data_IF_801409779714
#
_entry.id   IF_801409779714
#
_cell.length_a   1.000
_cell.length_b   1.000
_cell.length_c   1.000
_cell.angle_alpha   90.00
_cell.angle_beta   90.00
_cell.angle_gamma   90.00
#
_symmetry.space_group_name_H-M   'P 1'
#
loop_
_entity.id
_entity.type
_entity.pdbx_description
1 polymer ?
#
# COMPACT_ATOMS: atom_id res chain seq x y z
N UNK A 1 23.76 4.59 -10.95
CA UNK A 1 22.52 4.24 -11.61
C UNK A 1 21.49 2.81 -11.54
N UNK A 2 20.03 2.59 -11.26
CA UNK A 2 19.71 1.86 -11.85
C UNK A 2 18.74 1.95 -13.03
N UNK A 3 18.96 0.17 -13.69
CA UNK A 3 18.48 0.42 -15.14
C UNK A 3 18.32 -1.34 -15.02
N UNK A 4 17.08 -1.35 -16.16
CA UNK A 4 16.06 -2.33 -16.07
C UNK A 4 16.86 -3.39 -17.43
N UNK A 5 16.73 -4.85 -17.29
CA UNK A 5 17.26 -5.33 -18.38
C UNK A 5 16.62 -7.00 -18.34
N UNK A 6 17.56 -7.30 -19.11
CA UNK A 6 16.62 -8.92 -19.44
C UNK A 6 18.00 -9.49 -19.43
N UNK A 7 18.05 -10.92 -18.80
CA UNK A 7 18.91 -11.88 -18.87
C UNK A 7 18.71 -12.64 -19.62
N UNK A 8 19.58 -13.15 -20.78
CA UNK A 8 19.08 -13.74 -22.21
C UNK A 8 20.61 -14.82 -22.10
N UNK A 9 21.61 -15.38 -21.28
CA UNK A 9 22.73 -16.41 -21.04
C UNK A 9 23.39 -16.25 -20.22
N UNK A 10 23.51 -17.59 -19.24
CA UNK A 10 24.24 -17.85 -18.29
C UNK A 10 25.14 -18.62 -18.53
N UNK A 11 26.45 -18.24 -19.31
CA UNK A 11 27.59 -19.33 -19.85
C UNK A 11 28.57 -19.50 -18.92
N UNK A 12 29.58 -20.21 -19.17
CA UNK A 12 30.75 -20.61 -18.16
C UNK A 12 32.07 -20.64 -19.11
N UNK A 13 33.25 -19.34 -18.50
CA UNK A 13 33.96 -19.02 -19.24
C UNK A 13 35.38 -20.39 -18.89
N UNK A 14 35.37 -21.37 -20.22
CA UNK A 14 36.20 -22.31 -20.23
C UNK A 14 38.00 -22.10 -19.59
N UNK A 15 38.26 -20.75 -20.19
CA UNK A 15 39.52 -20.33 -19.58
C UNK A 15 39.79 -20.02 -18.13
N UNK A 16 38.91 -19.36 -17.45
CA UNK A 16 39.17 -19.24 -16.18
C UNK A 16 37.91 -19.30 -15.24
N UNK A 17 37.02 -20.63 -15.41
CA UNK A 17 35.63 -21.26 -14.95
C UNK A 17 34.89 -20.75 -14.30
N UNK A 18 34.98 -19.14 -14.73
CA UNK A 18 34.12 -18.31 -13.89
C UNK A 18 32.54 -18.55 -14.65
N UNK A 19 31.21 -17.88 -13.87
CA UNK A 19 30.06 -17.77 -14.94
C UNK A 19 30.41 -16.64 -15.65
N UNK A 20 30.10 -15.91 -16.09
CA UNK A 20 29.36 -14.88 -17.42
C UNK A 20 28.26 -14.73 -17.39
N UNK A 21 27.69 -13.40 -17.44
CA UNK A 21 25.97 -13.35 -17.21
C UNK A 21 26.31 -12.23 -18.23
N UNK A 22 25.54 -12.31 -19.09
CA UNK A 22 25.49 -10.71 -20.72
C UNK A 22 24.04 -10.44 -19.52
N UNK A 23 23.67 -9.40 -19.76
CA UNK A 23 22.42 -8.82 -19.58
C UNK A 23 22.34 -7.37 -20.83
N UNK A 24 21.14 -7.92 -21.26
CA UNK A 24 20.19 -7.27 -22.37
C UNK A 24 19.56 -5.80 -21.13
N UNK A 25 20.44 -4.62 -21.97
CA UNK A 25 20.20 -3.28 -20.84
C UNK A 25 18.92 -2.02 -21.93
N UNK A 26 17.76 -2.06 -21.23
CA UNK A 26 16.44 -0.92 -21.63
C UNK A 26 17.32 0.12 -21.93
N UNK A 27 17.51 0.87 -22.67
CA UNK A 27 18.06 2.67 -23.39
C UNK A 27 19.10 2.88 -23.55
N UNK A 28 19.46 3.25 -25.07
CA UNK A 28 20.87 3.72 -25.46
C UNK A 28 21.39 4.65 -25.01
N UNK A 29 20.69 5.59 -23.91
CA UNK A 29 21.06 6.75 -23.40
C UNK A 29 22.35 6.36 -22.07
N UNK A 30 22.51 4.41 -21.84
CA UNK A 30 23.19 4.98 -20.51
C UNK A 30 24.59 3.98 -21.19
N UNK A 31 25.21 3.99 -22.15
CA UNK A 31 26.28 3.26 -22.55
C UNK A 31 27.37 3.68 -22.43
N UNK A 32 27.38 5.46 -22.02
CA UNK A 32 28.58 6.02 -21.85
C UNK A 32 29.24 5.19 -19.81
N UNK A 33 27.83 5.15 -19.51
CA UNK A 33 27.85 5.10 -17.96
C UNK A 33 28.27 3.59 -17.50
N UNK A 34 28.14 2.74 -18.76
CA UNK A 34 28.73 1.39 -18.22
C UNK A 34 30.24 0.90 -19.31
N UNK A 35 30.27 1.44 -19.84
CA UNK A 35 31.54 2.35 -20.66
C UNK A 35 32.52 1.78 -19.39
N UNK A 36 32.57 3.21 -18.74
CA UNK A 36 33.19 3.70 -17.70
C UNK A 36 33.52 2.85 -16.11
N UNK A 37 32.81 1.33 -16.68
CA UNK A 37 32.77 0.18 -15.41
C UNK A 37 33.83 -0.89 -16.18
N UNK A 38 34.45 -0.67 -16.79
CA UNK A 38 34.81 -2.00 -17.88
C UNK A 38 36.31 -2.05 -17.47
N UNK A 39 36.88 -2.88 -16.32
CA UNK A 39 38.34 -3.51 -15.93
C UNK A 39 38.04 -2.89 -14.03
N UNK A 40 36.86 -2.59 -13.84
CA UNK A 40 36.71 -2.33 -12.40
C UNK A 40 36.03 -3.38 -11.74
N UNK A 41 36.31 -3.83 -10.18
CA UNK A 41 35.65 -4.85 -9.65
C UNK A 41 34.45 -4.04 -9.07
N UNK A 42 33.18 -4.70 -9.35
CA UNK A 42 32.42 -4.40 -9.28
C UNK A 42 31.37 -4.77 -8.38
N UNK A 43 30.37 -4.78 -7.55
CA UNK A 43 29.27 -5.08 -6.73
C UNK A 43 28.37 -4.64 -7.47
N UNK A 44 27.46 -6.43 -7.92
CA UNK A 44 26.64 -6.02 -8.49
C UNK A 44 25.24 -6.87 -8.12
N UNK A 45 24.29 -6.08 -7.88
CA UNK A 45 23.33 -6.70 -7.03
C UNK A 45 21.60 -7.05 -8.47
N UNK A 46 21.44 -8.22 -8.42
CA UNK A 46 20.08 -8.01 -9.91
C UNK A 46 18.93 -8.41 -8.83
N UNK A 47 18.05 -7.64 -9.03
CA UNK A 47 16.99 -7.48 -7.91
C UNK A 47 15.80 -7.85 -9.41
N UNK A 48 14.86 -8.88 -8.91
CA UNK A 48 13.44 -9.16 -9.50
C UNK A 48 13.29 -7.65 -10.14
N UNK A 49 12.92 -6.99 -11.06
CA UNK A 49 11.89 -6.32 -11.90
C UNK A 49 10.79 -6.14 -11.45
N UNK A 50 10.03 -5.17 -10.61
CA UNK A 50 8.51 -5.54 -10.13
C UNK A 50 8.49 -4.41 -10.81
N UNK A 51 7.14 -3.51 -11.83
CA UNK A 51 6.22 -2.86 -12.45
C UNK A 51 6.58 -1.89 -11.05
N UNK A 52 7.23 -1.33 -10.90
CA UNK A 52 6.91 0.35 -9.66
C UNK A 52 5.49 0.54 -10.40
N UNK A 53 4.45 0.67 -9.05
CA UNK A 53 3.08 0.32 -9.37
C UNK A 53 2.62 2.10 -9.74
N UNK A 54 2.20 2.28 -10.73
CA UNK A 54 2.01 3.66 -10.85
C UNK A 54 1.59 4.48 -9.97
N UNK A 55 1.52 6.00 -9.77
CA UNK A 55 1.45 6.29 -8.95
C UNK A 55 -0.18 5.82 -8.02
N UNK A 56 -0.98 5.11 -7.31
CA UNK A 56 -2.28 4.64 -7.38
C UNK A 56 -2.75 5.49 -6.32
N UNK A 57 -4.49 5.39 -6.57
CA UNK A 57 -5.37 5.67 -5.47
C UNK A 57 -4.88 5.64 -3.82
N UNK A 58 -4.17 4.63 -3.37
CA UNK A 58 -3.58 4.60 -2.56
C UNK A 58 -2.04 5.30 -1.90
N UNK A 59 -1.49 5.45 -2.75
CA UNK A 59 -0.24 6.19 -2.66
C UNK A 59 -0.23 8.03 -2.59
N UNK A 60 -1.81 8.27 -3.28
CA UNK A 60 -2.24 9.68 -3.43
C UNK A 60 -2.95 10.25 -2.31
N UNK A 61 -3.74 9.05 -1.73
CA UNK A 61 -4.43 9.36 -0.18
C UNK A 61 -3.38 9.25 0.90
N UNK A 62 -2.23 8.70 0.88
CA UNK A 62 -1.35 8.29 1.71
C UNK A 62 -0.14 9.99 1.83
N UNK A 63 -0.06 10.40 0.55
CA UNK A 63 0.61 11.61 0.39
C UNK A 63 0.01 12.55 1.30
N UNK A 64 -1.64 12.99 0.45
CA UNK A 64 -2.41 14.07 1.38
C UNK A 64 -2.64 13.88 2.49
N UNK A 65 -3.12 12.83 3.12
CA UNK A 65 -3.15 12.44 4.37
C UNK A 65 -1.94 12.89 5.37
N UNK A 66 -0.89 12.40 4.64
CA UNK A 66 0.63 13.01 5.51
C UNK A 66 0.79 14.45 5.60
N UNK A 67 0.55 15.24 4.66
CA UNK A 67 0.54 16.83 4.20
C UNK A 67 -0.36 17.44 5.10
N UNK A 68 -1.25 17.06 5.35
CA UNK A 68 -2.44 17.40 6.19
C UNK A 68 -2.37 16.91 7.47
N UNK A 69 -1.57 16.06 8.17
CA UNK A 69 -1.42 15.65 9.46
C UNK A 69 -0.06 16.46 9.80
N UNK A 70 0.66 16.77 8.82
CA UNK A 70 2.29 17.24 9.05
C UNK A 70 1.59 18.90 9.67
N UNK A 71 0.79 19.51 8.57
CA UNK A 71 -0.05 20.54 9.23
C UNK A 71 -0.77 20.59 9.96
N UNK A 72 -1.50 19.93 10.92
CA UNK A 72 -2.52 19.64 11.63
C UNK A 72 -1.78 19.16 13.05
N UNK A 73 -0.65 19.00 12.92
CA UNK A 73 0.16 18.60 14.07
C UNK A 73 -0.72 16.93 14.58
N UNK A 74 -1.21 16.34 13.63
CA UNK A 74 -1.41 15.17 14.36
C UNK A 74 -1.35 13.70 13.59
N UNK A 75 -1.10 12.90 14.38
CA UNK A 75 -0.75 11.53 14.04
C UNK A 75 -1.80 10.79 12.35
N UNK A 76 -0.90 10.46 11.80
CA UNK A 76 -1.03 10.35 10.50
C UNK A 76 -1.93 8.46 10.65
N UNK A 77 -1.47 7.82 11.59
CA UNK A 77 -2.66 6.35 11.60
C UNK A 77 -3.63 6.68 12.57
N UNK A 78 -3.69 7.17 13.62
CA UNK A 78 -4.95 7.57 14.15
C UNK A 78 -5.88 8.92 13.31
N UNK A 79 -5.46 9.30 12.72
CA UNK A 79 -6.59 10.13 11.55
C UNK A 79 -7.00 9.42 10.25
N UNK A 80 -6.06 8.16 9.52
CA UNK A 80 -6.18 7.22 9.13
C UNK A 80 -7.75 6.07 9.70
N UNK A 81 -7.24 6.12 10.62
CA UNK A 81 -8.67 5.22 11.34
C UNK A 81 -9.82 5.74 11.44
N UNK A 82 -9.47 7.15 12.36
CA UNK A 82 -10.63 7.79 12.21
C UNK A 82 -11.55 7.88 11.40
N UNK A 83 -10.70 8.56 9.89
CA UNK A 83 -11.57 8.51 8.65
C UNK A 83 -12.52 6.83 8.28
N UNK A 84 -11.21 6.01 8.55
CA UNK A 84 -11.63 4.53 8.24
C UNK A 84 -13.29 4.17 9.18
N UNK A 85 -13.08 4.69 9.94
CA UNK A 85 -13.98 4.63 11.57
C UNK A 85 -15.98 5.07 10.56
N UNK A 86 -15.23 6.57 10.21
CA UNK A 86 -16.15 7.56 9.57
C UNK A 86 -17.25 7.11 8.55
N UNK A 87 -16.45 6.65 7.78
CA UNK A 87 -16.66 5.71 6.34
C UNK A 87 -17.38 4.39 6.84
N UNK A 88 -17.59 3.82 7.64
CA UNK A 88 -18.21 2.59 8.91
C UNK A 88 -17.86 1.45 7.80
N UNK A 89 -16.55 1.29 7.32
CA UNK A 89 -16.88 0.44 6.66
C UNK A 89 -16.03 -0.57 7.89
N UNK A 90 -17.25 -1.75 8.68
CA UNK A 90 -16.94 -2.26 9.50
C UNK A 90 -17.71 -3.55 9.15
N UNK A 91 -17.62 -5.07 9.48
CA UNK A 91 -18.23 -6.37 9.82
C UNK A 91 -18.60 -6.56 10.91
N UNK A 92 -19.94 -6.95 11.47
CA UNK A 92 -20.76 -6.90 12.76
C UNK A 92 -20.01 -8.51 13.20
N UNK A 93 -19.40 -9.23 14.17
CA UNK A 93 -19.22 -10.36 14.61
C UNK A 93 -19.67 -10.68 16.07
N UNK A 94 -20.34 -11.75 16.28
CA UNK A 94 -20.45 -11.51 17.57
C UNK A 94 -19.38 -13.27 18.36
N UNK A 95 -18.63 -12.32 19.15
CA UNK A 95 -17.42 -13.57 19.79
C UNK A 95 -17.57 -13.56 21.23
N UNK A 96 -17.54 -14.50 21.47
CA UNK A 96 -17.25 -15.05 22.98
C UNK A 96 -16.49 -14.19 23.73
N UNK A 97 -16.47 -13.83 24.89
CA UNK A 97 -15.54 -12.90 25.59
C UNK A 97 -13.83 -13.22 25.92
N UNK A 98 -13.88 -14.32 26.48
CA UNK A 98 -12.82 -15.12 26.03
C UNK A 98 -11.70 -14.99 24.99
N UNK A 99 -12.60 -14.72 23.73
CA UNK A 99 -11.73 -15.06 22.59
C UNK A 99 -11.54 -13.67 21.71
N UNK A 100 -11.86 -12.79 22.68
CA UNK A 100 -11.55 -11.57 21.60
C UNK A 100 -10.43 -11.16 21.27
N UNK A 101 -9.68 -11.19 22.80
CA UNK A 101 -8.45 -10.36 22.81
C UNK A 101 -7.56 -11.72 21.37
N UNK A 102 -7.83 -12.59 21.36
CA UNK A 102 -6.92 -13.36 20.31
C UNK A 102 -7.13 -13.16 19.13
N UNK A 103 -8.85 -12.69 18.95
CA UNK A 103 -9.80 -12.25 17.28
C UNK A 103 -9.22 -10.89 17.30
N UNK A 104 -8.65 -9.72 18.10
CA UNK A 104 -8.07 -8.56 18.05
C UNK A 104 -7.01 -8.71 17.20
N UNK A 105 -6.00 -9.18 18.37
CA UNK A 105 -4.69 -9.20 17.54
C UNK A 105 -4.38 -9.89 16.57
N UNK A 106 -5.10 -10.76 16.10
CA UNK A 106 -5.22 -11.40 14.57
C UNK A 106 -5.56 -10.62 13.52
N UNK A 107 -6.92 -9.81 13.89
CA UNK A 107 -7.63 -8.70 12.79
C UNK A 107 -6.28 -7.49 13.05
N UNK A 108 -5.91 -6.50 13.90
CA UNK A 108 -5.09 -5.62 14.21
C UNK A 108 -3.51 -6.48 13.18
N UNK A 109 -2.97 -7.44 12.90
CA UNK A 109 -1.95 -7.70 12.94
C UNK A 109 -1.77 -7.59 10.91
N UNK A 110 -3.65 -7.36 10.43
CA UNK A 110 -3.91 -7.24 9.02
C UNK A 110 -3.42 -6.11 8.50
N UNK A 111 -3.25 -5.20 9.04
CA UNK A 111 -2.57 -3.82 8.93
C UNK A 111 -3.10 -2.36 9.39
N UNK A 112 -2.65 -1.55 9.34
CA UNK A 112 -2.98 -0.02 10.27
C UNK A 112 -4.60 0.40 10.65
N UNK A 113 -5.53 0.19 9.89
CA UNK A 113 -7.10 0.33 10.03
C UNK A 113 -7.42 -0.79 10.08
N UNK A 114 -7.03 -2.37 10.53
CA UNK A 114 -7.74 -3.09 10.93
C UNK A 114 -7.50 -2.84 12.28
N UNK A 115 -8.96 -2.73 12.63
CA UNK A 115 -9.33 -2.64 14.27
C UNK A 115 -10.07 -3.05 14.81
N UNK A 116 -10.97 -3.31 15.77
CA UNK A 116 -12.30 -3.76 16.25
C UNK A 116 -12.80 -2.76 17.58
N UNK A 117 -13.81 -2.40 17.39
CA UNK A 117 -14.62 -2.10 18.52
C UNK A 117 -15.89 -2.73 18.83
N UNK A 118 -15.95 -3.07 20.77
CA UNK A 118 -17.00 -3.49 21.27
C UNK A 118 -17.96 -2.38 21.03
N UNK A 119 -19.24 -2.95 20.20
CA UNK A 119 -20.84 -2.18 19.91
C UNK A 119 -20.86 -2.51 21.02
N UNK A 120 -21.37 -3.60 21.50
CA UNK A 120 -22.64 -3.86 22.81
C UNK A 120 -21.74 -5.70 23.38
N UNK A 121 -22.56 -6.04 24.10
CA UNK A 121 -22.18 -7.08 25.05
C UNK A 121 -23.89 -7.94 25.09
N UNK A 122 -23.69 -10.02 25.15
CA UNK A 122 -24.74 -10.09 24.71
C UNK A 122 -24.55 -11.59 25.76
N UNK A 123 -25.86 -12.17 26.66
CA UNK A 123 -25.52 -13.52 27.49
C UNK A 123 -25.81 -14.57 26.60
N UNK A 124 -25.61 -15.76 26.24
CA UNK A 124 -26.41 -16.80 25.82
C UNK A 124 -25.80 -17.73 26.92
N UNK A 125 -26.95 -18.54 27.64
CA UNK A 125 -27.02 -19.90 28.68
C UNK A 125 -25.67 -19.27 29.70
N UNK A 126 -25.50 -18.43 30.44
CA UNK A 126 -24.15 -17.43 31.53
C UNK A 126 -23.02 -17.14 30.42
N UNK A 127 -23.14 -17.79 29.39
CA UNK A 127 -22.21 -17.18 28.57
C UNK A 127 -22.11 -16.06 27.96
N UNK A 128 -21.07 -15.20 28.06
CA UNK A 128 -20.88 -13.78 27.91
C UNK A 128 -20.37 -13.71 26.48
N UNK A 129 -20.98 -12.93 25.57
CA UNK A 129 -20.34 -12.72 24.53
C UNK A 129 -20.50 -10.95 23.93
N UNK A 130 -19.54 -10.59 23.26
CA UNK A 130 -19.50 -9.35 22.80
C UNK A 130 -19.34 -9.19 21.37
N UNK A 131 -20.52 -8.02 21.17
CA UNK A 131 -20.83 -8.13 19.64
C UNK A 131 -20.02 -6.65 19.14
N UNK A 132 -18.71 -7.03 18.32
CA UNK A 132 -17.97 -6.47 17.53
C UNK A 132 -18.42 -5.76 16.35
N UNK A 133 -18.05 -3.97 15.92
CA UNK A 133 -17.46 -3.98 14.76
C UNK A 133 -16.34 -4.04 14.60
N UNK A 134 -15.48 -5.14 13.81
CA UNK A 134 -14.24 -5.11 12.83
C UNK A 134 -14.44 -4.22 11.59
N UNK A 135 -13.75 -3.57 12.07
CA UNK A 135 -12.90 -2.29 10.49
C UNK A 135 -12.32 -3.03 9.74
N UNK A 136 -12.34 -2.76 8.05
CA UNK A 136 -11.12 -3.04 7.46
C UNK A 136 -10.40 -2.07 6.89
N UNK A 137 -9.40 -2.42 6.57
CA UNK A 137 -8.33 -1.25 5.72
C UNK A 137 -8.76 -0.92 4.31
N UNK A 138 -7.84 -0.35 3.92
CA UNK A 138 -8.11 0.16 2.55
C UNK A 138 -7.66 -0.59 1.47
N UNK A 139 -7.17 -1.59 1.96
CA UNK A 139 -6.56 -2.78 0.97
C UNK A 139 -7.74 -3.83 0.70
N UNK A 140 -8.84 -3.34 1.03
CA UNK A 140 -9.95 -4.31 0.93
C UNK A 140 -11.34 -3.35 0.83
N UNK A 141 -10.79 -2.15 0.36
CA UNK A 141 -12.22 -1.71 -0.52
C UNK A 141 -12.34 -1.53 -1.63
N UNK A 142 -13.60 -0.78 -2.03
CA UNK A 142 -14.08 -0.94 -3.51
C UNK A 142 -13.51 0.47 -4.22
N UNK A 143 -13.77 0.68 -5.57
CA UNK A 143 -13.46 1.58 -5.70
C UNK A 143 -14.58 2.88 -5.54
N UNK A 144 -15.63 2.59 -5.06
CA UNK A 144 -16.59 3.45 -4.24
C UNK A 144 -15.98 3.97 -2.96
N UNK A 145 -15.46 2.98 -2.50
CA UNK A 145 -15.32 3.33 -0.76
C UNK A 145 -14.16 3.99 -0.74
N UNK A 146 -12.55 3.44 -1.90
CA UNK A 146 -12.03 4.40 -2.00
C UNK A 146 -11.84 6.24 -2.17
N UNK A 147 -13.05 5.96 -3.47
CA UNK A 147 -13.59 7.25 -3.64
C UNK A 147 -13.70 8.38 -2.53
N UNK A 148 -14.60 7.69 -1.72
CA UNK A 148 -14.98 8.54 -0.20
C UNK A 148 -13.92 8.90 0.35
N UNK A 149 -13.00 8.09 0.43
CA UNK A 149 -11.79 8.34 1.63
C UNK A 149 -10.78 8.97 1.09
N UNK A 150 -10.78 8.89 -0.23
CA UNK A 150 -9.78 10.29 -1.18
C UNK A 150 -10.81 11.36 -0.74
N UNK A 151 -11.67 11.69 -1.51
CA UNK A 151 -12.78 13.10 -1.24
C UNK A 151 -12.29 13.42 0.43
N UNK A 152 -12.85 13.01 1.33
CA UNK A 152 -12.47 13.32 2.65
C UNK A 152 -11.72 13.89 3.31
N UNK A 153 -10.51 13.25 2.67
CA UNK A 153 -8.76 13.75 2.70
C UNK A 153 -8.91 15.07 2.48
N UNK A 154 -9.49 15.48 0.39
CA UNK A 154 -9.16 16.09 0.01
C UNK A 154 -10.15 17.41 0.22
N UNK A 155 -11.37 16.96 1.07
CA UNK A 155 -12.06 18.19 1.59
C UNK A 155 -11.42 19.37 2.80
N UNK A 156 -10.80 18.48 3.11
CA UNK A 156 -9.75 18.77 5.00
C UNK A 156 -8.99 19.50 3.85
N UNK A 157 -8.13 19.03 3.07
CA UNK A 157 -6.77 19.62 2.32
C UNK A 157 -7.44 21.10 2.06
N UNK A 158 -8.43 21.02 1.19
CA UNK A 158 -8.90 22.46 0.89
C UNK A 158 -8.87 23.63 1.76
N UNK A 159 -9.26 22.95 3.36
CA UNK A 159 -9.62 23.97 4.68
C UNK A 159 -8.17 24.39 4.68
N UNK A 160 -7.46 23.53 4.71
CA UNK A 160 -5.90 24.15 5.57
C UNK A 160 -4.88 24.42 3.98
N UNK A 161 -5.76 24.75 2.58
CA UNK A 161 -4.93 25.54 1.52
C UNK A 161 -3.93 24.76 0.95
N UNK A 162 -4.03 23.11 1.02
CA UNK A 162 -3.12 22.20 0.35
C UNK A 162 -3.48 22.04 -1.07
N UNK A 163 -2.95 22.10 -2.16
CA UNK A 163 -3.19 22.08 -3.92
C UNK A 163 -3.15 20.41 -3.96
N UNK A 164 -4.37 20.10 -4.39
CA UNK A 164 -5.17 18.29 -4.37
C UNK A 164 -5.15 18.68 -6.04
N UNK A 165 -5.09 17.44 -6.81
CA UNK A 165 -5.41 17.11 -8.24
C UNK A 165 -6.83 17.43 -8.31
N UNK A 166 -6.86 17.52 -9.65
CA UNK A 166 -8.22 17.84 -10.14
C UNK A 166 -9.29 16.49 -9.83
N UNK A 167 -10.13 16.87 -9.75
CA UNK A 167 -11.06 15.52 -9.90
C UNK A 167 -11.30 14.40 -11.11
N UNK A 168 -10.76 15.19 -12.03
CA UNK A 168 -11.16 14.16 -13.47
C UNK A 168 -9.44 13.66 -13.00
N UNK A 169 -8.37 14.18 -12.32
CA UNK A 169 -6.91 13.41 -12.20
C UNK A 169 -7.84 11.98 -10.86
N UNK A 170 -8.52 12.58 -10.00
CA UNK A 170 -8.45 11.30 -8.95
C UNK A 170 -9.61 10.12 -9.58
N UNK A 171 -10.26 10.50 -10.74
CA UNK A 171 -10.98 9.66 -11.11
C UNK A 171 -10.41 8.68 -11.93
N UNK A 172 -9.29 9.27 -12.69
CA UNK A 172 -8.53 8.42 -13.28
C UNK A 172 -7.76 7.39 -12.69
N UNK A 173 -7.28 7.92 -11.41
CA UNK A 173 -6.77 7.03 -10.47
C UNK A 173 -7.43 6.01 -9.48
N UNK A 174 -8.65 6.02 -9.44
CA UNK A 174 -9.68 5.18 -9.18
C UNK A 174 -9.96 4.44 -10.09
N UNK A 175 -9.93 4.49 -11.71
CA UNK A 175 -10.26 3.36 -12.30
C UNK A 175 -8.95 2.54 -12.80
N UNK A 176 -7.88 3.14 -12.47
CA UNK A 176 -6.73 2.39 -12.46
C UNK A 176 -6.59 2.06 -11.24
N UNK A 177 -6.85 2.21 -10.24
CA UNK A 177 -6.74 1.29 -9.44
C UNK A 177 -7.71 0.37 -9.06
N UNK A 178 -9.28 -0.17 -9.43
CA UNK A 178 -9.73 -0.89 -9.84
C UNK A 178 -9.73 -2.42 -10.75
N UNK A 179 -8.74 -1.54 -11.83
CA UNK A 179 -8.34 -2.40 -12.79
C UNK A 179 -7.56 -3.42 -12.07
N UNK A 180 -6.29 -2.93 -11.04
CA UNK A 180 -5.60 -3.81 -11.02
C UNK A 180 -5.58 -4.34 -9.93
N UNK A 181 -6.82 -4.17 -8.74
CA UNK A 181 -7.19 -5.05 -7.82
C UNK A 181 -8.08 -6.15 -8.30
N UNK A 182 -8.50 -6.06 -9.32
CA UNK A 182 -9.55 -7.40 -10.07
C UNK A 182 -8.51 -8.20 -10.90
N UNK A 183 -7.28 -7.77 -10.81
CA UNK A 183 -5.89 -8.74 -11.96
C UNK A 183 -5.73 -9.38 -10.79
N UNK A 184 -5.21 -9.55 -9.25
CA UNK A 184 -5.05 -10.22 -8.13
C UNK A 184 -5.90 -11.29 -7.92
#
# INVERSE_FOLDING_TARGET
>A
MQTTGTLEEINIDYKTGKPKISFLIDGKDKLSDIEQLKGLKLKIEAKKYIKKRTINANNYFWKLLQELCELSETDTVEEYRRRVKELGIFRRFKIEAENIKTFEKMWNAQGIAWFCEIADTTYINNTEFKIINAYYGSSSFNSKQMSRLIDSVVQDCKVYGIETKSQKEINSLLESWGKNEQKK
#
